data_IF_641956633654
#
_entry.id   IF_641956633654
#
_cell.length_a   1.000
_cell.length_b   1.000
_cell.length_c   1.000
_cell.angle_alpha   90.00
_cell.angle_beta   90.00
_cell.angle_gamma   90.00
#
_symmetry.space_group_name_H-M   'P 1'
#
loop_
_entity.id
_entity.type
_entity.pdbx_description
1 polymer ?
#
# COMPACT_ATOMS: atom_id res chain seq x y z
N UNK A 1 -31.05 10.50 -6.76
CA UNK A 1 -29.17 10.01 -6.82
C UNK A 1 -28.61 9.79 -5.43
N UNK A 2 -27.93 8.64 -4.62
CA UNK A 2 -27.16 8.81 -4.01
C UNK A 2 -25.67 8.70 -4.60
N UNK A 3 -24.74 10.37 -4.00
CA UNK A 3 -23.80 10.62 -4.34
C UNK A 3 -22.75 9.30 -3.92
N UNK A 4 -21.98 9.02 -4.58
CA UNK A 4 -21.08 7.77 -4.60
C UNK A 4 -19.99 8.29 -3.83
N UNK A 5 -19.26 7.60 -3.15
CA UNK A 5 -17.97 8.16 -2.49
C UNK A 5 -16.80 7.70 -3.35
N UNK A 6 -16.26 8.89 -3.43
CA UNK A 6 -15.05 8.59 -4.39
C UNK A 6 -13.77 8.08 -3.00
N UNK A 7 -13.11 6.25 -4.00
CA UNK A 7 -11.66 6.05 -3.08
C UNK A 7 -10.81 6.34 -3.58
N UNK A 8 -9.86 6.87 -3.37
CA UNK A 8 -8.86 7.46 -3.45
C UNK A 8 -7.62 6.70 -2.82
N UNK A 9 -6.69 6.41 -3.79
CA UNK A 9 -5.32 5.67 -3.67
C UNK A 9 -4.06 6.80 -3.59
N UNK A 10 -3.30 7.27 -2.90
CA UNK A 10 -2.61 8.10 -3.01
C UNK A 10 -1.21 7.04 -2.68
N UNK A 11 -0.54 7.21 -3.41
CA UNK A 11 1.08 6.57 -3.58
C UNK A 11 2.38 7.21 -3.29
N UNK A 12 2.84 8.27 -2.59
CA UNK A 12 3.64 9.19 -2.30
C UNK A 12 5.15 8.13 -2.93
N UNK A 13 5.73 8.12 -3.16
CA UNK A 13 7.01 8.03 -4.21
C UNK A 13 8.53 9.21 -3.62
N UNK A 14 9.69 8.97 -4.20
CA UNK A 14 10.79 10.01 -3.91
C UNK A 14 10.58 11.56 -4.83
N UNK A 15 10.21 10.97 -5.68
CA UNK A 15 9.92 12.34 -6.62
C UNK A 15 8.45 13.10 -7.17
N UNK A 16 7.45 11.83 -6.76
CA UNK A 16 6.53 12.30 -7.87
C UNK A 16 5.64 11.41 -6.54
N UNK A 17 4.26 12.37 -6.62
CA UNK A 17 2.85 11.36 -5.77
C UNK A 17 1.99 11.20 -6.88
N UNK A 18 1.34 9.77 -6.93
CA UNK A 18 0.37 9.18 -8.04
C UNK A 18 -0.79 9.14 -7.35
N UNK A 19 -1.79 9.55 -7.35
CA UNK A 19 -3.07 8.99 -7.48
C UNK A 19 -4.12 9.24 -8.26
N UNK A 20 -4.80 8.01 -7.91
CA UNK A 20 -6.16 7.46 -8.66
C UNK A 20 -7.42 7.41 -7.87
N UNK A 21 -8.65 7.78 -8.11
CA UNK A 21 -9.85 8.55 -8.31
C UNK A 21 -10.60 7.01 -8.88
N UNK A 22 -11.25 6.21 -7.50
CA UNK A 22 -12.24 5.31 -8.44
C UNK A 22 -13.75 4.80 -7.43
N UNK A 23 -14.62 5.33 -8.20
CA UNK A 23 -16.02 4.49 -7.21
C UNK A 23 -16.44 3.32 -7.98
N UNK A 24 -16.85 2.19 -6.52
CA UNK A 24 -17.47 1.18 -6.78
C UNK A 24 -19.23 1.39 -7.21
N UNK A 25 -19.36 0.65 -8.81
CA UNK A 25 -20.60 0.36 -9.84
C UNK A 25 -21.00 -1.22 -9.17
N UNK A 26 -22.06 -1.33 -10.01
CA UNK A 26 -22.21 -2.40 -9.58
C UNK A 26 -21.74 -3.83 -11.02
N UNK A 27 -21.18 -3.21 -11.92
CA UNK A 27 -20.44 -3.59 -12.81
C UNK A 27 -19.39 -3.63 -12.74
N UNK A 28 -18.56 -3.39 -11.52
CA UNK A 28 -16.81 -3.11 -10.82
C UNK A 28 -16.72 -1.76 -10.60
N UNK A 29 -15.16 -1.16 -10.58
CA UNK A 29 -15.10 -0.17 -10.53
C UNK A 29 -14.61 0.50 -12.02
N UNK A 30 -14.78 1.89 -11.85
CA UNK A 30 -15.22 3.09 -12.57
C UNK A 30 -14.29 4.15 -12.34
N UNK A 31 -13.59 4.27 -13.11
CA UNK A 31 -12.21 5.85 -13.08
C UNK A 31 -12.90 6.62 -12.97
N UNK A 32 -12.28 7.81 -11.99
CA UNK A 32 -13.06 9.26 -12.27
C UNK A 32 -11.99 10.09 -12.35
N UNK A 33 -11.01 9.75 -11.83
CA UNK A 33 -9.94 10.81 -12.04
C UNK A 33 -8.19 10.20 -11.53
N UNK A 34 -7.21 10.67 -12.76
CA UNK A 34 -5.72 10.26 -11.74
C UNK A 34 -5.16 11.29 -11.66
N UNK A 35 -4.03 11.74 -11.08
CA UNK A 35 -3.04 12.77 -11.03
C UNK A 35 -1.38 11.82 -10.74
N UNK A 36 -1.10 12.86 -11.41
CA UNK A 36 0.52 12.72 -11.24
C UNK A 36 1.20 14.18 -10.58
N UNK A 37 1.54 14.21 -9.19
CA UNK A 37 1.98 15.02 -8.56
C UNK A 37 3.74 15.22 -8.19
N UNK A 38 4.15 15.80 -9.51
CA UNK A 38 5.65 16.32 -8.65
C UNK A 38 6.17 16.48 -7.21
N UNK A 39 7.30 16.06 -6.69
CA UNK A 39 7.37 16.66 -5.05
C UNK A 39 9.31 16.69 -5.28
N UNK A 40 9.68 18.20 -6.06
CA UNK A 40 10.70 18.62 -6.62
C UNK A 40 11.22 19.11 -4.96
N UNK A 41 10.61 19.84 -4.35
CA UNK A 41 10.84 20.02 -3.49
C UNK A 41 10.89 19.49 -1.39
N UNK A 42 10.18 18.25 -2.09
CA UNK A 42 9.79 17.16 -1.31
C UNK A 42 10.74 16.36 -0.84
N UNK A 43 11.37 16.38 -1.75
CA UNK A 43 12.64 14.71 -2.18
C UNK A 43 13.42 14.65 -0.84
N UNK A 44 13.05 13.47 -0.48
CA UNK A 44 13.79 12.81 0.85
C UNK A 44 15.04 11.66 0.35
N UNK A 45 15.39 11.54 1.19
CA UNK A 45 16.29 9.93 1.20
C UNK A 45 15.37 8.74 0.69
N UNK A 46 15.49 7.68 0.23
CA UNK A 46 15.23 6.60 -0.54
C UNK A 46 14.16 5.86 0.44
N UNK A 47 13.03 5.51 0.54
CA UNK A 47 11.98 5.10 1.91
C UNK A 47 12.22 6.23 2.94
N UNK A 48 11.98 7.58 3.10
CA UNK A 48 11.79 8.03 4.53
C UNK A 48 10.33 8.56 3.54
N UNK A 49 9.26 9.08 4.78
CA UNK A 49 8.26 10.01 4.53
C UNK A 49 8.38 11.00 4.11
N UNK A 50 8.41 12.05 3.31
CA UNK A 50 8.45 13.32 3.49
C UNK A 50 8.13 14.35 4.50
N UNK A 51 9.05 15.39 4.68
CA UNK A 51 8.62 16.35 5.68
C UNK A 51 7.08 16.50 5.44
N UNK A 52 6.00 16.24 6.34
CA UNK A 52 4.55 16.41 6.62
C UNK A 52 3.96 18.15 5.96
N UNK A 53 5.48 19.01 6.46
CA UNK A 53 4.63 20.78 5.94
C UNK A 53 4.72 20.82 4.32
N UNK A 54 6.44 20.44 4.35
CA UNK A 54 6.36 19.90 2.57
C UNK A 54 5.98 19.48 1.63
N UNK A 55 5.19 18.15 2.34
CA UNK A 55 4.49 17.44 1.57
C UNK A 55 3.22 18.14 1.51
N UNK A 56 2.15 18.65 2.62
CA UNK A 56 1.35 19.99 2.66
C UNK A 56 1.18 20.36 1.75
N UNK A 57 2.12 21.45 1.69
CA UNK A 57 2.64 22.29 0.29
C UNK A 57 2.68 21.90 -0.78
N UNK A 58 2.71 21.25 -1.52
CA UNK A 58 2.86 20.61 -2.65
C UNK A 58 1.49 19.75 -2.91
N UNK A 59 0.72 19.10 -1.81
CA UNK A 59 -0.82 18.55 -2.18
C UNK A 59 -2.02 19.32 -2.13
N UNK A 60 -1.29 20.25 -1.58
CA UNK A 60 -2.96 21.54 -1.09
C UNK A 60 -3.41 21.97 -2.71
N UNK A 61 -2.76 22.17 -3.31
CA UNK A 61 -4.22 22.00 -5.06
C UNK A 61 -4.66 20.66 -5.43
N UNK A 62 -4.15 20.03 -5.04
CA UNK A 62 -4.70 18.45 -5.18
C UNK A 62 -6.08 18.44 -4.44
N UNK A 63 -5.58 18.59 -3.02
CA UNK A 63 -6.47 18.30 -2.04
C UNK A 63 -7.91 19.00 -2.34
N UNK A 64 -7.69 20.24 -2.72
CA UNK A 64 -8.75 21.35 -3.16
C UNK A 64 -9.69 20.70 -4.17
N UNK A 65 -9.67 19.61 -5.36
CA UNK A 65 -10.00 19.23 -6.40
C UNK A 65 -10.73 18.30 -5.91
N UNK A 66 -10.75 17.76 -4.71
CA UNK A 66 -11.19 16.27 -4.37
C UNK A 66 -12.68 16.91 -4.16
N UNK A 67 -13.86 15.93 -3.99
CA UNK A 67 -15.32 15.66 -3.95
C UNK A 67 -15.15 15.94 -2.28
N UNK A 68 -16.61 16.33 -1.66
CA UNK A 68 -16.84 16.52 -0.28
C UNK A 68 -16.99 14.81 -0.06
N UNK A 69 -17.40 13.86 -0.72
CA UNK A 69 -17.51 12.86 -0.93
C UNK A 69 -16.65 11.52 -0.75
N UNK A 70 -15.18 11.54 -0.40
CA UNK A 70 -14.10 10.88 -0.28
C UNK A 70 -13.57 10.04 0.79
N UNK A 71 -12.62 8.99 0.41
CA UNK A 71 -11.54 8.42 1.40
C UNK A 71 -10.05 7.95 0.40
N UNK A 72 -9.24 8.72 1.17
CA UNK A 72 -8.15 8.45 0.60
C UNK A 72 -7.42 7.62 1.53
N UNK A 73 -7.23 6.41 0.99
CA UNK A 73 -6.00 5.17 0.87
C UNK A 73 -4.35 5.42 0.75
N UNK A 74 -3.73 5.78 1.84
CA UNK A 74 -2.54 6.27 1.64
C UNK A 74 -1.22 5.20 1.82
N UNK A 75 -0.50 4.92 0.85
CA UNK A 75 0.69 4.13 1.09
C UNK A 75 1.63 4.52 1.90
N UNK A 76 2.60 3.44 2.76
CA UNK A 76 3.27 3.44 3.44
C UNK A 76 4.44 2.55 3.41
N UNK A 77 6.03 3.12 3.35
CA UNK A 77 7.00 2.49 2.74
C UNK A 77 7.27 1.13 3.73
N UNK A 78 7.26 -0.27 2.32
CA UNK A 78 7.11 -1.47 3.37
C UNK A 78 8.42 -1.49 4.27
N UNK A 79 9.48 -1.22 3.69
CA UNK A 79 10.30 -1.19 4.77
C UNK A 79 10.91 -0.39 5.60
N UNK A 80 9.98 0.58 5.91
CA UNK A 80 9.64 1.19 7.51
C UNK A 80 8.66 -0.03 8.28
N UNK A 81 8.37 -1.19 7.51
CA UNK A 81 6.87 -1.73 8.46
C UNK A 81 7.88 -2.61 9.37
N UNK A 82 7.14 -3.16 10.16
CA UNK A 82 7.94 -4.52 10.74
C UNK A 82 6.65 -5.35 10.72
N UNK A 83 7.67 -6.69 9.83
CA UNK A 83 6.52 -7.86 9.83
C UNK A 83 6.80 -8.94 11.02
N UNK A 84 5.62 -9.81 11.83
CA UNK A 84 6.32 -10.60 12.63
C UNK A 84 4.80 -11.59 12.53
N UNK A 85 5.50 -12.88 12.75
CA UNK A 85 4.59 -14.18 13.30
C UNK A 85 4.95 -14.32 14.47
N UNK A 86 3.06 -14.11 15.15
CA UNK A 86 3.64 -14.51 16.78
C UNK A 86 2.55 -15.73 16.95
N UNK A 87 3.04 -17.18 17.59
CA UNK A 87 2.04 -18.25 17.92
C UNK A 87 0.76 -17.71 18.37
N UNK A 88 -0.44 -18.37 18.07
CA UNK A 88 -1.47 -17.95 18.97
C UNK A 88 -1.53 -18.72 20.50
N UNK A 89 -2.06 -17.72 21.08
CA UNK A 89 -1.81 -18.02 22.70
C UNK A 89 -2.55 -19.40 23.36
N UNK A 90 -2.21 -20.19 24.24
CA UNK A 90 -2.61 -20.86 24.16
C UNK A 90 -3.99 -21.05 25.11
N UNK A 91 -4.63 -19.93 25.47
CA UNK A 91 -5.95 -19.68 25.65
C UNK A 91 -6.85 -18.82 24.56
N UNK A 92 -7.93 -18.67 24.49
CA UNK A 92 -8.86 -18.53 23.34
C UNK A 92 -8.89 -16.86 24.25
N UNK A 93 -8.45 -15.88 23.37
CA UNK A 93 -8.68 -14.38 23.46
C UNK A 93 -9.66 -13.64 22.84
N UNK A 94 -10.47 -12.82 23.48
CA UNK A 94 -11.56 -12.13 22.72
C UNK A 94 -10.47 -10.93 21.60
N UNK A 95 -10.87 -10.22 21.23
CA UNK A 95 -10.17 -9.32 19.91
C UNK A 95 -9.65 -8.43 20.84
N UNK A 96 -10.21 -7.84 21.73
CA UNK A 96 -9.57 -7.01 22.60
C UNK A 96 -8.47 -7.06 23.64
N UNK A 97 -8.57 -8.41 23.82
CA UNK A 97 -7.42 -9.40 24.63
C UNK A 97 -6.40 -9.62 23.31
N UNK A 98 -6.55 -10.34 22.55
CA UNK A 98 -5.64 -10.42 21.34
C UNK A 98 -4.33 -8.73 20.86
N UNK A 99 -5.63 -7.67 20.93
CA UNK A 99 -4.53 -6.81 20.43
C UNK A 99 -3.98 -6.54 21.94
N UNK A 100 -4.29 -6.05 23.20
CA UNK A 100 -3.39 -6.31 23.87
C UNK A 100 -2.45 -7.23 24.45
N UNK A 101 -2.68 -8.26 24.52
CA UNK A 101 -1.45 -9.50 24.31
C UNK A 101 -0.32 -9.28 23.35
N UNK A 102 -0.63 -8.99 21.81
CA UNK A 102 0.21 -8.83 20.83
C UNK A 102 0.72 -7.14 20.98
N UNK A 103 0.08 -6.51 21.94
CA UNK A 103 0.99 -5.07 21.93
C UNK A 103 2.22 -5.07 22.90
N UNK A 104 1.64 -6.37 24.14
CA UNK A 104 3.27 -6.48 25.24
C UNK A 104 3.79 -7.38 24.43
N UNK A 105 3.54 -8.29 23.42
CA UNK A 105 4.59 -9.45 23.13
C UNK A 105 5.46 -8.94 22.24
N UNK A 106 4.86 -7.49 21.45
CA UNK A 106 5.79 -7.09 20.72
C UNK A 106 6.85 -6.12 21.33
N UNK A 107 6.08 -5.52 22.16
CA UNK A 107 6.94 -4.81 23.11
C UNK A 107 7.91 -5.16 23.96
N UNK A 108 7.62 -6.61 24.14
CA UNK A 108 8.97 -7.28 24.80
C UNK A 108 9.99 -7.69 23.68
N UNK A 109 9.63 -7.99 22.99
CA UNK A 109 10.31 -8.89 21.74
C UNK A 109 11.36 -7.44 21.42
N UNK A 110 10.67 -6.08 21.03
CA UNK A 110 11.38 -5.47 20.24
C UNK A 110 12.21 -4.40 21.78
N UNK A 111 11.98 -4.46 22.95
CA UNK A 111 12.40 -3.82 23.47
C UNK A 111 12.07 -2.12 23.99
N UNK A 112 10.45 -2.46 23.84
CA UNK A 112 10.35 -0.84 23.43
C UNK A 112 8.85 -0.98 23.77
N UNK A 113 8.64 0.57 24.26
CA UNK A 113 6.79 1.18 24.96
C UNK A 113 5.88 0.29 23.94
N UNK A 114 4.83 0.29 24.37
CA UNK A 114 3.78 -0.50 23.54
C UNK A 114 3.01 0.86 23.09
N UNK A 115 3.50 1.97 23.35
CA UNK A 115 2.56 3.58 23.17
C UNK A 115 3.55 4.44 21.25
N UNK A 116 4.76 3.55 21.56
CA UNK A 116 5.83 3.71 20.64
C UNK A 116 5.05 3.36 18.64
N UNK A 117 4.26 1.91 19.00
CA UNK A 117 4.07 1.01 17.87
C UNK A 117 2.43 1.41 17.49
N UNK A 118 2.29 1.34 16.45
CA UNK A 118 0.77 1.00 15.96
C UNK A 118 0.90 0.16 15.03
N UNK A 119 0.22 -1.55 15.07
CA UNK A 119 -0.07 -2.19 14.48
C UNK A 119 -1.11 -2.52 14.01
N UNK A 120 -1.29 -3.49 12.77
CA UNK A 120 -2.39 -4.44 12.48
C UNK A 120 -1.99 -5.85 12.60
N UNK A 121 -2.88 -6.86 12.63
CA UNK A 121 -2.83 -8.23 12.20
C UNK A 121 -3.93 -8.88 12.17
N UNK A 122 -3.55 -9.97 11.45
CA UNK A 122 -4.75 -10.80 10.54
C UNK A 122 -4.84 -12.51 11.73
N UNK A 123 -5.22 -13.46 10.80
CA UNK A 123 -4.88 -15.06 11.11
C UNK A 123 -4.08 -15.46 10.72
N UNK A 124 -2.79 -15.72 10.33
CA UNK A 124 -1.82 -16.66 8.92
C UNK A 124 -3.11 -17.72 8.61
N UNK A 125 -3.10 -17.96 7.51
CA UNK A 125 -3.50 -18.58 6.69
C UNK A 125 -2.60 -20.20 6.58
N UNK A 126 -1.48 -20.17 6.82
CA UNK A 126 -0.84 -21.68 6.76
C UNK A 126 -0.04 -22.12 8.15
N UNK A 127 -0.38 -21.27 9.00
CA UNK A 127 -0.19 -22.04 10.87
C UNK A 127 -0.47 -21.14 11.86
N UNK A 128 -1.06 -21.52 13.10
CA UNK A 128 -1.70 -21.41 14.31
C UNK A 128 -1.03 -19.80 14.63
N UNK A 129 -1.36 -19.00 13.63
CA UNK A 129 -0.01 -17.85 14.29
C UNK A 129 -0.89 -16.52 14.13
N UNK A 130 -0.76 -15.24 14.38
CA UNK A 130 -1.00 -13.73 13.83
C UNK A 130 0.26 -13.17 13.10
N UNK A 131 0.22 -13.02 11.73
CA UNK A 131 1.09 -12.14 11.36
C UNK A 131 0.70 -10.67 11.14
N UNK A 132 1.53 -9.67 12.23
CA UNK A 132 1.63 -8.50 12.74
C UNK A 132 2.34 -7.56 12.04
N UNK A 133 1.69 -6.44 11.57
CA UNK A 133 2.54 -5.36 10.70
C UNK A 133 2.34 -4.25 11.69
N UNK A 134 3.60 -3.78 11.96
CA UNK A 134 3.59 -2.85 13.22
C UNK A 134 4.42 -1.59 12.50
N UNK A 135 4.44 -0.61 13.05
CA UNK A 135 4.83 0.89 12.48
C UNK A 135 5.33 1.95 13.67
N UNK A 136 6.14 2.63 13.66
CA UNK A 136 6.75 3.36 14.93
C UNK A 136 5.17 4.51 14.48
N UNK A 137 4.84 5.34 15.97
CA UNK A 137 3.63 5.73 16.05
C UNK A 137 3.44 7.50 15.64
N UNK A 138 5.08 7.70 15.82
CA UNK A 138 5.30 9.48 15.40
C UNK A 138 5.19 9.26 13.59
N UNK A 139 5.33 8.11 12.91
CA UNK A 139 5.02 8.21 11.30
C UNK A 139 3.75 8.28 10.91
N UNK A 140 2.91 7.49 11.46
CA UNK A 140 1.34 7.56 11.37
C UNK A 140 1.07 8.89 11.91
N UNK A 141 1.17 9.49 13.04
CA UNK A 141 0.97 10.94 13.42
C UNK A 141 1.50 12.12 12.47
N UNK A 142 2.62 11.62 12.30
CA UNK A 142 2.90 12.62 11.10
C UNK A 142 1.52 12.40 9.73
N UNK A 143 1.65 11.34 9.17
CA UNK A 143 0.31 11.19 8.11
C UNK A 143 -0.98 11.53 8.38
N UNK A 144 -1.32 11.52 9.69
CA UNK A 144 -2.41 12.20 10.73
C UNK A 144 -2.55 13.62 10.38
N UNK A 145 -1.41 14.21 10.89
CA UNK A 145 -1.15 15.38 11.24
C UNK A 145 -1.32 16.05 9.26
N UNK A 146 -1.22 15.51 8.40
CA UNK A 146 -0.80 15.74 7.01
C UNK A 146 -2.39 15.53 6.34
N UNK A 147 -2.80 15.34 6.74
CA UNK A 147 -4.51 14.69 6.31
C UNK A 147 -5.46 15.96 6.78
N UNK A 148 -5.06 16.59 8.56
CA UNK A 148 -5.75 17.09 8.81
C UNK A 148 -5.03 18.61 8.03
N UNK A 149 -3.94 18.97 7.81
CA UNK A 149 -3.10 19.74 7.17
C UNK A 149 -3.61 19.95 5.80
N UNK A 150 -5.00 19.09 5.19
CA UNK A 150 -5.21 19.33 3.81
C UNK A 150 -6.24 19.09 3.83
N UNK A 151 -7.12 19.27 4.93
CA UNK A 151 -8.38 18.85 5.44
C UNK A 151 -9.26 18.06 4.58
N UNK A 152 -8.43 16.55 4.40
CA UNK A 152 -8.82 15.14 3.25
C UNK A 152 -9.19 14.35 5.09
N UNK A 153 -9.37 13.45 4.18
CA UNK A 153 -10.36 11.55 5.02
C UNK A 153 -9.21 11.00 5.03
N UNK A 154 -8.01 10.42 5.45
CA UNK A 154 -8.09 9.34 5.40
C UNK A 154 -8.54 7.89 5.84
N UNK A 155 -8.51 6.95 5.09
CA UNK A 155 -9.57 5.74 5.72
C UNK A 155 -8.84 4.80 6.33
N UNK A 156 -7.38 4.74 5.34
CA UNK A 156 -6.54 3.76 5.84
C UNK A 156 -4.77 3.99 5.24
N UNK A 157 -4.32 3.63 6.35
CA UNK A 157 -2.61 3.62 5.84
C UNK A 157 -2.47 1.87 5.44
N UNK A 158 -1.79 1.80 4.42
CA UNK A 158 -1.30 0.43 4.10
C UNK A 158 0.21 0.18 3.48
N UNK A 159 0.83 -0.63 3.82
CA UNK A 159 2.15 -0.64 3.10
C UNK A 159 1.95 -1.00 1.96
N UNK A 160 3.00 -0.01 0.75
CA UNK A 160 2.60 -0.41 -0.50
C UNK A 160 3.33 -1.73 -1.45
N UNK A 161 4.05 -2.39 -0.88
CA UNK A 161 3.81 -3.63 -1.59
C UNK A 161 2.32 -4.47 -0.95
N UNK A 162 2.17 -4.20 -0.05
CA UNK A 162 0.78 -4.49 0.60
C UNK A 162 -0.46 -4.67 -0.38
N UNK A 163 -0.49 -3.30 -0.89
CA UNK A 163 -1.50 -2.76 -1.91
C UNK A 163 -1.37 -3.61 -3.14
N UNK A 164 -0.47 -4.32 -3.60
CA UNK A 164 -0.19 -5.10 -4.78
C UNK A 164 -1.03 -6.53 -4.66
N UNK A 165 -0.95 -6.98 -3.36
CA UNK A 165 -2.20 -8.32 -2.95
C UNK A 165 -3.78 -8.32 -4.11
N UNK A 166 -4.12 -6.71 -3.59
CA UNK A 166 -5.54 -6.64 -4.12
C UNK A 166 -5.61 -6.48 -5.91
N UNK A 167 -4.37 -6.53 -6.30
CA UNK A 167 -4.06 -6.76 -7.87
C UNK A 167 -3.92 -8.52 -8.65
N UNK A 168 -3.63 -9.10 -7.49
CA UNK A 168 -3.35 -10.53 -7.88
C UNK A 168 -4.72 -11.35 -8.25
N UNK A 169 -5.79 -10.85 -8.19
CA UNK A 169 -7.31 -11.70 -8.72
C UNK A 169 -7.15 -11.34 -10.64
N UNK A 170 -6.26 -10.51 -10.60
CA UNK A 170 -6.27 -9.88 -12.19
C UNK A 170 -5.07 -10.46 -12.90
N UNK A 171 -4.38 -11.12 -12.69
CA UNK A 171 -2.92 -11.78 -13.16
C UNK A 171 -3.49 -12.84 -14.13
N UNK A 172 -2.85 -12.88 -15.27
CA UNK A 172 -3.06 -14.29 -15.79
C UNK A 172 -2.95 -15.41 -14.87
N UNK A 173 -3.01 -16.63 -15.46
CA UNK A 173 -3.35 -17.92 -14.74
C UNK A 173 -2.27 -18.34 -14.55
N UNK A 174 -1.50 -19.32 -13.38
CA UNK A 174 -0.26 -19.84 -13.35
C UNK A 174 0.92 -18.93 -12.43
N UNK A 175 0.09 -17.25 -12.58
CA UNK A 175 0.92 -16.62 -12.02
C UNK A 175 0.47 -16.46 -10.59
N UNK A 176 1.70 -16.49 -9.40
CA UNK A 176 1.27 -16.43 -8.18
C UNK A 176 2.21 -15.27 -7.31
N UNK A 177 2.56 -14.61 -8.06
CA UNK A 177 3.40 -13.25 -7.84
C UNK A 177 3.45 -11.92 -8.73
N UNK A 178 3.07 -11.01 -7.93
CA UNK A 178 2.92 -9.90 -8.70
C UNK A 178 3.89 -8.80 -8.26
N UNK A 179 4.66 -8.25 -8.98
CA UNK A 179 5.91 -7.43 -8.90
C UNK A 179 5.80 -5.94 -9.25
N UNK A 180 6.41 -5.02 -8.62
CA UNK A 180 6.26 -3.80 -9.27
C UNK A 180 8.06 -3.09 -9.13
N UNK A 181 8.36 -2.55 -10.08
CA UNK A 181 9.79 -1.82 -10.10
C UNK A 181 9.59 -0.17 -10.02
N UNK A 182 10.34 0.72 -9.00
CA UNK A 182 10.72 1.76 -9.60
C UNK A 182 12.24 1.76 -9.84
N UNK A 183 13.26 3.20 -9.96
CA UNK A 183 14.76 2.82 -10.13
C UNK A 183 15.51 2.11 -9.05
N UNK A 184 14.94 2.53 -7.84
CA UNK A 184 15.42 2.38 -6.07
C UNK A 184 15.13 0.87 -5.69
N UNK A 185 14.29 0.36 -6.00
CA UNK A 185 13.61 -0.78 -5.47
C UNK A 185 12.45 -1.81 -6.49
N UNK A 186 12.10 -2.73 -5.65
CA UNK A 186 11.40 -4.06 -5.85
C UNK A 186 10.33 -3.72 -4.76
N UNK A 187 8.85 -3.55 -5.33
CA UNK A 187 7.78 -3.96 -4.62
C UNK A 187 7.07 -5.95 -4.75
N UNK A 188 6.70 -6.52 -4.28
CA UNK A 188 5.92 -7.75 -4.54
C UNK A 188 5.26 -7.89 -3.36
N UNK A 189 4.27 -8.97 -3.99
CA UNK A 189 3.10 -9.22 -3.18
C UNK A 189 2.92 -10.69 -3.81
N UNK A 190 2.59 -11.47 -2.76
CA UNK A 190 1.68 -13.16 -2.97
C UNK A 190 0.44 -13.18 -2.20
N UNK A 191 -0.39 -14.09 -2.10
CA UNK A 191 -1.76 -13.87 -1.73
C UNK A 191 -1.14 -13.95 -0.13
N UNK A 192 -0.29 -14.54 0.48
CA UNK A 192 0.08 -14.68 1.67
C UNK A 192 1.00 -13.97 2.06
N UNK A 193 2.19 -12.98 1.34
CA UNK A 193 3.40 -12.44 1.67
C UNK A 193 3.64 -10.68 1.17
N UNK A 194 4.11 -10.45 1.22
CA UNK A 194 4.29 -9.33 0.53
C UNK A 194 5.85 -8.13 1.29
N UNK A 195 6.36 -7.79 0.24
CA UNK A 195 7.53 -7.17 0.62
C UNK A 195 8.06 -6.21 -0.58
N UNK A 196 9.32 -5.94 -0.32
CA UNK A 196 10.34 -4.87 -0.51
C UNK A 196 11.61 -5.49 -0.78
N UNK A 197 12.41 -5.16 -1.75
CA UNK A 197 13.80 -5.56 -1.87
C UNK A 197 14.49 -4.15 -2.72
N UNK A 198 15.68 -3.92 -2.31
CA UNK A 198 16.33 -2.72 -3.01
C UNK A 198 16.82 -3.34 -4.61
N UNK A 199 16.95 -2.34 -5.60
CA UNK A 199 17.07 -2.82 -6.75
C UNK A 199 18.67 -3.31 -6.95
N UNK A 200 19.96 -2.98 -5.77
CA UNK A 200 21.33 -3.08 -6.04
C UNK A 200 21.47 -4.38 -5.22
N UNK A 201 20.49 -4.79 -4.52
CA UNK A 201 20.68 -6.42 -4.07
C UNK A 201 20.01 -7.69 -5.09
N UNK A 202 18.98 -6.98 -5.83
CA UNK A 202 18.19 -7.77 -7.19
C UNK A 202 18.22 -6.90 -8.04
N UNK A 203 19.45 -7.22 -9.26
CA UNK A 203 18.91 -5.89 -9.93
C UNK A 203 18.28 -6.83 -11.66
N UNK A 204 18.01 -8.01 -11.71
CA UNK A 204 16.89 -8.21 -12.33
C UNK A 204 16.22 -8.86 -11.68
N UNK A 205 14.91 -9.67 -12.53
CA UNK A 205 13.34 -10.07 -11.93
C UNK A 205 13.86 -11.55 -11.81
N UNK A 206 15.34 -12.14 -12.98
CA UNK A 206 15.79 -13.61 -12.30
C UNK A 206 16.22 -13.25 -10.69
N UNK A 207 17.23 -12.45 -10.52
CA UNK A 207 17.82 -12.35 -8.92
C UNK A 207 16.56 -12.03 -7.85
N UNK A 208 15.29 -11.63 -8.11
CA UNK A 208 14.79 -11.24 -7.33
C UNK A 208 13.83 -12.60 -7.43
N UNK A 209 13.28 -13.10 -8.09
CA UNK A 209 12.52 -14.43 -8.33
C UNK A 209 13.55 -15.66 -7.38
N UNK A 210 14.73 -15.81 -7.45
CA UNK A 210 15.75 -16.32 -6.75
C UNK A 210 15.41 -16.27 -5.35
N UNK A 211 15.66 -15.05 -4.83
CA UNK A 211 15.56 -14.02 -3.80
C UNK A 211 14.73 -14.48 -2.80
N UNK A 212 13.40 -14.76 -3.35
CA UNK A 212 11.86 -15.10 -3.15
C UNK A 212 11.26 -16.45 -3.09
N UNK A 213 12.41 -17.24 -3.23
CA UNK A 213 12.43 -19.04 -3.93
C UNK A 213 10.91 -18.68 -4.53
N UNK A 214 11.05 -18.05 -5.61
CA UNK A 214 9.84 -18.09 -6.54
C UNK A 214 10.26 -18.51 -8.47
N UNK A 215 9.56 -19.47 -8.57
CA UNK A 215 9.98 -19.72 -10.11
C UNK A 215 9.96 -18.34 -11.00
N UNK A 216 10.81 -17.75 -11.60
CA UNK A 216 10.44 -16.47 -12.82
C UNK A 216 8.97 -16.66 -13.79
N UNK A 217 8.78 -17.66 -14.32
CA UNK A 217 7.49 -18.00 -14.83
C UNK A 217 6.32 -17.65 -14.25
N UNK A 218 6.28 -17.67 -12.58
CA UNK A 218 4.76 -17.73 -11.74
C UNK A 218 5.08 -16.17 -11.40
N UNK A 219 6.09 -15.10 -12.12
CA UNK A 219 5.95 -13.77 -11.51
C UNK A 219 5.44 -12.89 -12.83
N UNK A 220 4.41 -12.14 -12.44
CA UNK A 220 3.99 -10.97 -13.27
C UNK A 220 4.30 -9.91 -12.66
N UNK A 221 5.37 -8.92 -13.85
CA UNK A 221 5.63 -7.68 -13.70
C UNK A 221 4.66 -6.74 -14.33
N UNK A 222 4.66 -5.92 -13.15
CA UNK A 222 3.69 -4.96 -13.52
C UNK A 222 4.26 -3.53 -14.51
N UNK A 223 4.58 -3.41 -15.81
CA UNK A 223 5.39 -3.08 -16.80
C UNK A 223 5.10 -2.70 -18.47
N UNK A 224 5.31 -2.02 -18.85
CA UNK A 224 5.00 -1.93 -20.31
C UNK A 224 4.95 -3.14 -20.92
N UNK A 225 3.87 -3.67 -21.77
CA UNK A 225 3.47 -4.57 -22.77
C UNK A 225 3.60 -5.71 -21.65
N UNK A 226 3.68 -5.76 -20.38
CA UNK A 226 3.30 -6.92 -19.55
C UNK A 226 2.20 -7.13 -18.60
N UNK A 227 2.49 -7.00 -17.58
CA UNK A 227 0.74 -7.08 -16.38
C UNK A 227 0.19 -5.88 -16.29
N UNK A 228 -0.91 -5.38 -16.91
CA UNK A 228 -1.77 -4.08 -17.21
C UNK A 228 -2.56 -4.28 -15.71
N UNK A 229 -1.79 -3.43 -14.36
CA UNK A 229 -3.23 -3.21 -13.43
C UNK A 229 -4.52 -2.54 -13.69
N UNK A 230 -4.09 -2.26 -15.05
CA UNK A 230 -6.14 -1.54 -15.18
C UNK A 230 -7.29 -2.71 -15.63
N UNK A 231 -6.75 -3.56 -15.10
CA UNK A 231 -7.40 -4.89 -15.73
C UNK A 231 -8.96 -4.83 -14.36
N UNK A 232 -8.06 -4.67 -13.14
CA UNK A 232 -8.82 -3.86 -12.12
C UNK A 232 -10.23 -3.38 -12.36
N UNK A 233 -9.90 -2.20 -13.52
CA UNK A 233 -10.90 -0.93 -13.64
C UNK A 233 -11.92 -1.45 -14.75
N UNK A 234 -13.17 -1.54 -14.37
CA UNK A 234 -14.44 -1.66 -16.09
C UNK A 234 -14.59 -1.29 -16.44
N UNK A 235 -14.57 0.40 -15.67
CA UNK A 235 -15.12 2.03 -17.03
C UNK A 235 -14.09 2.71 -16.49
N UNK A 236 -13.20 2.80 -17.97
CA UNK A 236 -11.56 3.47 -17.73
C UNK A 236 -12.28 5.05 -18.32
N UNK A 237 -13.25 5.72 -18.24
CA UNK A 237 -13.60 7.24 -18.72
C UNK A 237 -13.22 8.29 -17.33
N UNK A 238 -12.39 8.95 -17.68
CA UNK A 238 -11.24 9.51 -17.80
C UNK A 238 -10.08 8.42 -18.99
N UNK A 239 -10.19 8.77 -19.80
CA UNK A 239 -8.33 7.69 -20.48
C UNK A 239 -7.66 7.30 -19.37
N UNK A 240 -7.01 6.28 -19.47
CA UNK A 240 -5.74 5.88 -18.36
C UNK A 240 -4.25 6.72 -19.01
N UNK A 241 -3.37 7.10 -17.62
CA UNK A 241 -2.34 7.49 -18.08
C UNK A 241 -1.68 6.62 -19.20
N UNK A 242 -0.94 7.60 -20.12
CA UNK A 242 0.72 6.70 -20.27
C UNK A 242 0.82 5.35 -20.31
N UNK A 243 1.30 5.89 -18.98
CA UNK A 243 2.28 4.92 -17.72
C UNK A 243 1.81 4.00 -17.00
N UNK A 244 0.54 3.70 -17.37
CA UNK A 244 -0.40 2.62 -16.37
C UNK A 244 0.03 2.08 -15.35
N UNK A 245 0.98 1.39 -15.79
CA UNK A 245 1.71 -0.01 -15.13
C UNK A 245 2.05 1.47 -13.66
N UNK A 246 2.69 2.35 -13.61
CA UNK A 246 3.01 2.87 -12.71
C UNK A 246 1.93 3.03 -11.59
N UNK A 247 1.19 3.26 -11.70
CA UNK A 247 -0.32 3.84 -11.16
C UNK A 247 -0.48 2.35 -10.05
N UNK A 248 -0.10 0.93 -10.32
CA UNK A 248 -0.51 -0.03 -9.80
C UNK A 248 -0.73 -0.42 -8.41
N UNK A 249 -0.01 0.83 -7.23
CA UNK A 249 -0.02 0.74 -6.29
C UNK A 249 -1.23 1.77 -5.77
N UNK A 250 -1.61 2.61 -6.51
CA UNK A 250 -2.16 3.90 -6.28
C UNK A 250 -3.39 3.11 -6.28
N UNK A 251 -3.66 2.23 -7.20
CA UNK A 251 -4.68 1.47 -7.65
C UNK A 251 -4.93 0.44 -6.76
N UNK A 252 -4.40 -0.38 -6.59
CA UNK A 252 -4.10 -1.56 -5.70
C UNK A 252 -4.62 -0.91 -4.07
N UNK A 253 -4.29 -0.05 -3.94
CA UNK A 253 -5.17 0.97 -2.64
C UNK A 253 -6.59 1.47 -2.66
N UNK A 254 -6.83 1.68 -3.93
CA UNK A 254 -7.74 2.71 -3.90
C UNK A 254 -9.13 1.62 -4.63
N UNK A 255 -9.08 0.64 -4.62
CA UNK A 255 -10.10 -0.81 -4.82
C UNK A 255 -9.78 -1.70 -3.95
N UNK A 256 -8.71 -1.74 -2.75
CA UNK A 256 -8.77 -2.61 -1.55
C UNK A 256 -9.78 -1.70 -0.59
N UNK A 257 -10.91 -3.17 -0.19
CA UNK A 257 -11.91 -2.80 0.72
C UNK A 257 -11.43 -2.96 2.42
N UNK A 258 -11.54 -2.04 2.92
CA UNK A 258 -11.50 -2.47 4.15
C UNK A 258 -12.21 -3.54 4.94
N UNK A 259 -11.43 -4.34 5.37
CA UNK A 259 -12.59 -5.45 5.76
C UNK A 259 -11.94 -5.01 8.01
#
# INVERSE_FOLDING_TARGET
>A
MAFKTWQIGLHIQQHEALAIAVIRGASGWSLQRWWRLPLMNASTAEGTIPDPQSLAHVLRPWSRELPLRHRIYLSFPANRTLQRAFPHPPMRLREREQVAWLSQTMACELDMDPDLLRFDFQDDALSPAFNVTAVQSKEISALLTLAQTLNVRIAAVTPDACALQRLLPFIPSGRQCLVWRDESQWLWATRYAWGRKSAREATTLHDLAATLSVVPEHISLCAEGEFDPWRAVTVRQPPVPPDGYRFAIALGLAIGEIR
#
